data_IF_535601045709
#
_entry.id   IF_535601045709
#
_cell.length_a   1.000
_cell.length_b   1.000
_cell.length_c   1.000
_cell.angle_alpha   90.00
_cell.angle_beta   90.00
_cell.angle_gamma   90.00
#
_symmetry.space_group_name_H-M   'P 1'
#
loop_
_entity.id
_entity.type
_entity.pdbx_description
1 polymer ?
#
# COMPACT_ATOMS: atom_id res chain seq x y z
N UNK A 1 -8.08 16.75 -12.39
CA UNK A 1 -7.70 15.53 -12.30
C UNK A 1 -9.20 14.76 -12.41
N UNK A 2 -9.06 13.82 -13.13
CA UNK A 2 -10.52 12.46 -12.67
C UNK A 2 -10.56 11.80 -11.37
N UNK A 3 -11.48 11.81 -11.17
CA UNK A 3 -12.35 11.84 -9.49
C UNK A 3 -11.16 10.29 -9.16
N UNK A 4 -10.78 9.29 -10.17
CA UNK A 4 -10.45 7.90 -9.80
C UNK A 4 -8.64 8.32 -9.47
N UNK A 5 -8.35 9.02 -10.17
CA UNK A 5 -6.96 10.19 -10.00
C UNK A 5 -7.24 10.74 -8.26
N UNK A 6 -7.95 11.43 -8.17
CA UNK A 6 -7.61 12.08 -6.82
C UNK A 6 -8.20 11.30 -5.37
N UNK A 7 -9.08 10.38 -6.04
CA UNK A 7 -8.69 8.80 -4.45
C UNK A 7 -7.42 8.24 -4.88
N UNK A 8 -6.86 7.77 -6.11
CA UNK A 8 -5.79 7.05 -6.21
C UNK A 8 -4.44 8.06 -5.37
N UNK A 9 -4.59 9.24 -5.20
CA UNK A 9 -3.62 10.04 -4.61
C UNK A 9 -3.94 10.06 -2.49
N UNK A 10 -5.23 10.07 -2.59
CA UNK A 10 -5.18 9.69 -1.19
C UNK A 10 -5.01 7.97 -0.59
N UNK A 11 -5.11 7.05 -1.76
CA UNK A 11 -4.77 5.75 -1.58
C UNK A 11 -3.62 5.63 -1.18
N UNK A 12 -2.48 6.45 -2.37
CA UNK A 12 -0.83 6.17 -1.96
C UNK A 12 -0.51 7.09 -0.79
N UNK A 13 -1.06 8.11 -0.35
CA UNK A 13 -0.65 8.65 0.63
C UNK A 13 -0.72 7.36 1.98
N UNK A 14 -2.05 6.58 1.89
CA UNK A 14 -2.47 5.74 2.75
C UNK A 14 -1.48 4.61 2.81
N UNK A 15 -0.78 4.61 1.34
CA UNK A 15 -0.33 3.18 1.08
C UNK A 15 1.29 3.70 1.63
N UNK A 16 1.71 4.44 1.65
CA UNK A 16 3.04 5.43 2.44
C UNK A 16 3.34 4.83 3.84
N UNK A 17 2.06 5.81 4.48
CA UNK A 17 2.09 5.45 5.89
C UNK A 17 1.77 3.96 6.69
N UNK A 18 0.82 2.91 5.50
CA UNK A 18 1.17 2.00 6.09
C UNK A 18 2.39 0.77 5.58
N UNK A 19 3.27 1.44 4.75
CA UNK A 19 4.29 1.15 4.42
C UNK A 19 5.74 1.57 5.30
N UNK A 20 5.39 2.82 6.46
CA UNK A 20 6.27 3.27 7.23
C UNK A 20 5.94 2.34 8.20
N UNK A 21 4.78 2.41 8.61
CA UNK A 21 4.26 1.83 10.23
C UNK A 21 4.61 -0.15 10.05
N UNK A 22 4.72 -0.26 8.97
CA UNK A 22 4.92 -2.20 9.15
C UNK A 22 6.00 -2.15 8.76
N UNK A 23 7.24 -1.60 8.23
CA UNK A 23 8.45 -1.47 7.74
C UNK A 23 9.05 -1.10 9.52
N UNK A 24 8.08 -0.29 10.22
CA UNK A 24 8.30 0.13 11.41
C UNK A 24 8.00 -1.30 12.80
N UNK A 25 6.69 -1.99 12.50
CA UNK A 25 6.72 -3.40 12.78
C UNK A 25 7.52 -4.09 12.72
N UNK A 26 8.07 -4.49 11.53
CA UNK A 26 9.51 -5.31 11.93
C UNK A 26 10.86 -5.41 12.49
N UNK A 27 10.73 -4.35 13.11
CA UNK A 27 11.50 -4.08 13.91
C UNK A 27 11.55 -4.86 15.33
N UNK A 28 10.76 -5.15 15.46
CA UNK A 28 9.76 -6.13 16.66
C UNK A 28 9.42 -7.00 16.32
N UNK A 29 9.05 -7.36 15.51
CA UNK A 29 8.58 -8.93 14.89
C UNK A 29 9.49 -9.61 14.90
N UNK A 30 9.79 -10.88 15.42
CA UNK A 30 10.70 -11.84 15.85
C UNK A 30 10.07 -12.88 14.43
N UNK A 31 11.38 -13.56 14.18
CA UNK A 31 11.07 -14.73 12.69
C UNK A 31 10.39 -15.73 13.08
N UNK A 32 9.73 -16.43 12.65
CA UNK A 32 8.85 -18.03 13.05
C UNK A 32 7.36 -17.69 13.97
N UNK A 33 7.56 -16.36 14.42
CA UNK A 33 6.29 -15.62 15.04
C UNK A 33 4.67 -15.76 13.83
N UNK A 34 3.76 -15.65 14.55
CA UNK A 34 2.22 -15.22 13.77
C UNK A 34 2.51 -14.16 13.15
N UNK A 35 2.87 -13.04 14.32
CA UNK A 35 3.04 -11.97 14.05
C UNK A 35 3.93 -11.38 13.11
N UNK A 36 5.37 -12.09 12.69
CA UNK A 36 6.05 -11.77 11.35
C UNK A 36 5.11 -12.05 10.34
N UNK A 37 4.47 -13.37 10.08
CA UNK A 37 3.76 -13.68 9.08
C UNK A 37 2.82 -12.98 8.33
N UNK A 38 1.77 -12.80 9.68
CA UNK A 38 0.84 -11.64 9.21
C UNK A 38 1.92 -10.52 9.05
N UNK A 39 2.53 -9.80 9.10
CA UNK A 39 3.49 -8.49 8.42
C UNK A 39 3.80 -9.19 7.09
N UNK A 40 4.21 -10.10 6.94
CA UNK A 40 4.34 -10.49 5.65
C UNK A 40 3.35 -10.38 4.61
N UNK A 41 2.33 -11.25 5.10
CA UNK A 41 0.87 -11.20 4.14
C UNK A 41 0.19 -10.02 3.86
N UNK A 42 0.73 -8.72 5.21
CA UNK A 42 -0.12 -7.46 4.92
C UNK A 42 0.94 -6.59 4.10
N UNK A 43 2.03 -6.86 3.62
CA UNK A 43 3.18 -6.10 2.52
C UNK A 43 1.89 -6.22 1.23
N UNK A 44 1.28 -7.76 0.79
CA UNK A 44 1.22 -7.78 -0.47
C UNK A 44 -0.28 -6.93 -0.90
N UNK A 45 -1.52 -6.40 -0.16
CA UNK A 45 -2.57 -6.26 -0.13
C UNK A 45 -1.75 -4.55 -0.41
N UNK A 46 -0.84 -4.02 0.10
CA UNK A 46 -0.24 -2.82 0.97
C UNK A 46 0.11 -2.70 -1.07
N UNK A 47 1.20 -3.39 -1.22
CA UNK A 47 2.14 -3.26 -2.84
C UNK A 47 1.37 -3.08 -3.48
N UNK A 48 0.03 -3.94 -3.60
CA UNK A 48 -0.90 -4.27 -4.81
C UNK A 48 -1.44 -3.17 -5.28
N UNK A 49 -1.96 -2.34 -3.83
CA UNK A 49 -2.61 -0.69 -3.85
C UNK A 49 -1.36 0.16 -4.24
N UNK A 50 -0.44 0.24 -4.01
CA UNK A 50 0.56 1.03 -3.87
C UNK A 50 0.52 0.93 -6.10
N UNK A 51 0.82 0.15 -6.07
CA UNK A 51 1.24 -0.37 -7.62
C UNK A 51 0.01 0.37 -8.64
N UNK A 52 -1.31 -0.38 -8.22
CA UNK A 52 -2.73 0.18 -8.54
C UNK A 52 -2.81 1.92 -9.10
N UNK A 53 -2.23 2.51 -7.92
CA UNK A 53 -2.69 3.60 -6.98
C UNK A 53 -1.78 4.58 -8.19
N UNK A 54 -0.45 4.04 -8.25
CA UNK A 54 0.76 5.00 -9.03
C UNK A 54 0.38 4.21 -10.88
N UNK A 55 -0.44 3.56 -11.05
CA UNK A 55 -1.30 3.26 -12.16
C UNK A 55 -1.91 3.95 -12.45
N UNK A 56 -3.14 4.31 -12.29
CA UNK A 56 -4.38 5.17 -12.01
C UNK A 56 -3.32 6.35 -12.15
N UNK A 57 -2.27 7.32 -11.70
CA UNK A 57 -2.06 8.55 -11.66
C UNK A 57 -1.57 8.63 -12.81
N UNK A 58 -0.49 7.72 -13.00
CA UNK A 58 0.43 7.61 -14.40
C UNK A 58 -0.38 7.81 -15.75
N UNK A 59 -0.99 6.49 -15.55
CA UNK A 59 -1.79 6.45 -17.12
C UNK A 59 -2.73 7.06 -17.29
N UNK A 60 -3.52 7.71 -16.18
CA UNK A 60 -4.75 8.69 -16.22
C UNK A 60 -5.89 8.06 -16.62
N UNK A 61 -5.84 6.37 -16.36
CA UNK A 61 -7.12 5.63 -16.27
C UNK A 61 -8.17 6.19 -15.77
N UNK A 62 -9.33 6.71 -16.48
CA UNK A 62 -11.12 7.22 -16.18
C UNK A 62 -11.74 5.82 -16.90
N UNK A 63 -12.13 4.89 -16.17
CA UNK A 63 -12.82 3.75 -16.85
C UNK A 63 -14.44 4.32 -17.08
N UNK A 64 -15.06 5.67 -16.94
CA UNK A 64 -16.09 6.29 -17.01
C UNK A 64 -16.35 7.43 -17.56
#
# INVERSE_FOLDING_TARGET
>A
MGFLQAVSQIVLGVNFLFLLLLGFSFVFAEPGTGAYIVAQLTLIPVVLSLVASVAVIYTGWDPF
#
